data_IF_176355243386
#
_entry.id   IF_176355243386
#
_cell.length_a   1.000
_cell.length_b   1.000
_cell.length_c   1.000
_cell.angle_alpha   90.00
_cell.angle_beta   90.00
_cell.angle_gamma   90.00
#
_symmetry.space_group_name_H-M   'P 1'
#
loop_
_entity.id
_entity.type
_entity.pdbx_description
1 polymer ?
#
# COMPACT_ATOMS: atom_id res chain seq x y z
N UNK A 1 -5.46 16.79 6.13
CA UNK A 1 -4.28 15.67 6.58
C UNK A 1 -2.81 16.77 6.07
N UNK A 2 -1.96 16.78 7.50
CA UNK A 2 -0.53 17.21 7.04
C UNK A 2 0.72 16.60 6.87
N UNK A 3 1.40 16.93 5.67
CA UNK A 3 2.77 15.82 5.19
C UNK A 3 3.94 17.22 5.82
N UNK A 4 4.80 16.04 6.37
CA UNK A 4 5.80 16.74 6.87
C UNK A 4 7.17 15.49 5.90
N UNK A 5 8.21 16.37 5.75
CA UNK A 5 9.38 15.46 5.32
C UNK A 5 10.71 16.08 6.45
N UNK A 6 11.40 14.72 6.88
CA UNK A 6 12.12 14.33 8.05
C UNK A 6 11.27 14.29 9.69
N UNK A 7 12.56 13.52 10.42
CA UNK A 7 12.20 12.96 11.60
C UNK A 7 11.83 14.21 12.51
N UNK A 8 12.59 15.56 12.54
CA UNK A 8 12.34 16.58 12.90
C UNK A 8 11.10 17.46 12.74
N UNK A 9 10.25 17.14 12.06
CA UNK A 9 8.56 17.65 12.15
C UNK A 9 8.12 16.53 12.94
N UNK A 10 8.59 15.48 13.40
CA UNK A 10 7.49 15.03 14.19
C UNK A 10 7.30 15.37 15.31
N UNK A 11 7.95 16.25 16.09
CA UNK A 11 7.37 16.98 17.83
C UNK A 11 6.42 17.72 17.24
N UNK A 12 6.52 18.49 15.85
CA UNK A 12 5.10 19.31 15.32
C UNK A 12 4.13 18.84 15.20
N UNK A 13 4.04 17.29 14.31
CA UNK A 13 3.59 16.32 14.18
C UNK A 13 2.03 16.37 15.32
N UNK A 14 2.76 16.07 16.38
CA UNK A 14 2.35 15.90 17.40
C UNK A 14 1.71 16.66 18.55
N UNK A 15 2.27 18.05 18.08
CA UNK A 15 1.51 19.31 19.14
C UNK A 15 1.57 19.27 20.63
N UNK A 16 2.98 18.86 20.89
CA UNK A 16 2.79 18.49 22.62
C UNK A 16 2.10 17.78 23.43
N UNK A 17 1.37 16.46 22.39
CA UNK A 17 0.10 15.52 22.73
C UNK A 17 1.07 14.52 23.63
N UNK A 18 0.25 13.59 24.45
CA UNK A 18 0.95 12.65 24.72
C UNK A 18 0.85 11.23 23.70
N UNK A 19 1.80 10.95 23.35
CA UNK A 19 1.41 10.11 22.24
C UNK A 19 1.68 8.80 22.43
N UNK A 20 0.67 7.35 22.44
CA UNK A 20 1.37 6.05 22.31
C UNK A 20 1.34 5.28 21.25
N UNK A 21 2.89 4.69 21.11
CA UNK A 21 3.17 4.25 19.92
C UNK A 21 3.25 2.76 20.01
N UNK A 22 2.54 3.08 18.69
CA UNK A 22 2.63 1.41 17.67
C UNK A 22 3.85 1.35 16.86
N UNK A 23 4.50 0.45 17.74
CA UNK A 23 6.10 0.38 16.47
C UNK A 23 6.60 -1.26 16.91
N UNK A 24 7.15 -1.89 15.95
CA UNK A 24 7.72 -3.28 16.25
C UNK A 24 9.06 -2.58 16.94
N UNK A 25 9.76 -3.96 17.77
CA UNK A 25 10.89 -3.57 18.55
C UNK A 25 12.18 -3.34 17.81
N UNK A 26 12.16 -2.92 16.50
CA UNK A 26 13.28 -2.77 15.25
C UNK A 26 13.00 -1.46 15.54
N UNK A 27 12.39 -0.71 15.94
CA UNK A 27 11.95 1.09 15.68
C UNK A 27 11.87 1.92 17.03
N UNK A 28 12.57 2.53 17.12
CA UNK A 28 12.25 3.63 18.66
C UNK A 28 12.10 5.02 18.22
N UNK A 29 10.91 5.94 18.32
CA UNK A 29 10.43 6.89 18.01
C UNK A 29 11.80 8.07 18.71
N UNK A 30 11.63 9.08 17.95
CA UNK A 30 13.03 10.05 18.67
C UNK A 30 12.07 11.27 19.48
N UNK A 31 11.08 10.81 20.52
CA UNK A 31 10.19 11.79 21.29
C UNK A 31 9.33 10.36 22.52
N UNK A 32 8.78 11.44 23.46
CA UNK A 32 9.28 11.03 24.48
C UNK A 32 7.45 10.12 24.16
N UNK A 33 7.04 8.96 24.76
CA UNK A 33 5.92 8.09 24.46
C UNK A 33 5.41 7.76 26.16
N UNK A 34 3.98 7.77 26.06
CA UNK A 34 3.10 7.52 27.46
C UNK A 34 3.13 5.71 27.39
N UNK A 35 3.17 5.52 26.19
CA UNK A 35 3.18 3.63 26.21
C UNK A 35 3.66 3.06 24.59
N UNK A 36 3.51 1.67 24.43
CA UNK A 36 3.75 1.33 23.14
C UNK A 36 3.48 0.17 23.73
N UNK A 37 3.05 -0.39 21.68
CA UNK A 37 2.53 -1.54 21.55
C UNK A 37 3.43 -1.91 20.31
N UNK A 38 4.24 -3.68 20.73
CA UNK A 38 5.66 -3.89 19.51
C UNK A 38 4.72 -5.33 18.98
N UNK A 39 3.81 -6.25 19.16
CA UNK A 39 3.52 -7.08 18.58
C UNK A 39 2.05 -7.04 17.46
N UNK A 40 2.92 -6.63 16.46
CA UNK A 40 2.58 -6.06 15.05
C UNK A 40 2.79 -7.33 13.90
N UNK A 41 1.01 -7.70 12.91
CA UNK A 41 0.11 -6.74 13.10
C UNK A 41 -0.64 -8.01 14.57
N UNK A 42 -2.02 -7.27 14.64
CA UNK A 42 -2.58 -8.09 15.49
C UNK A 42 -3.94 -7.33 15.76
N UNK A 43 -4.86 -8.82 15.92
CA UNK A 43 -6.31 -8.93 16.48
C UNK A 43 -6.83 -8.24 17.53
N UNK A 44 -5.81 -8.20 18.81
CA UNK A 44 -6.44 -8.07 19.92
C UNK A 44 -6.33 -6.28 20.38
N UNK A 45 -6.71 -6.23 21.61
CA UNK A 45 -7.73 -4.90 21.86
C UNK A 45 -6.32 -4.37 22.23
N UNK A 46 -6.01 -3.07 22.15
CA UNK A 46 -5.08 -1.97 22.73
C UNK A 46 -5.42 -1.30 23.49
N UNK A 47 -5.01 -1.19 24.71
CA UNK A 47 -5.18 0.24 25.71
C UNK A 47 -4.01 0.91 25.31
N UNK A 48 -4.50 2.49 25.29
CA UNK A 48 -3.92 3.11 25.29
C UNK A 48 -3.76 4.03 26.11
N UNK A 49 -4.03 4.00 27.05
CA UNK A 49 -4.25 4.59 28.42
C UNK A 49 -4.75 6.25 28.29
N UNK A 50 -4.04 7.01 28.90
CA UNK A 50 -4.09 8.49 28.88
C UNK A 50 -3.80 9.25 27.67
N UNK A 51 -3.37 8.08 26.99
CA UNK A 51 -2.92 9.23 25.43
C UNK A 51 -3.57 9.76 25.01
N UNK A 52 -3.37 10.94 23.93
CA UNK A 52 -3.95 12.16 23.15
C UNK A 52 -3.32 11.93 21.63
N UNK A 53 -3.11 11.01 21.33
CA UNK A 53 -2.45 10.74 19.95
C UNK A 53 -2.12 9.76 19.80
N UNK A 54 -2.49 8.63 18.86
CA UNK A 54 -1.72 7.50 18.52
C UNK A 54 -0.59 7.91 17.35
N UNK A 55 0.97 7.12 17.59
CA UNK A 55 1.79 7.29 17.05
C UNK A 55 2.53 5.78 16.15
N UNK A 56 1.92 5.98 14.47
CA UNK A 56 2.38 4.46 13.86
C UNK A 56 3.96 4.83 13.17
N UNK A 57 4.95 4.16 13.80
CA UNK A 57 6.47 3.64 13.70
C UNK A 57 6.77 2.68 12.44
N UNK A 58 6.24 2.53 11.44
CA UNK A 58 6.14 1.14 10.91
C UNK A 58 5.62 1.13 9.00
N UNK A 59 5.92 -0.13 8.74
CA UNK A 59 5.08 -0.38 7.25
C UNK A 59 3.50 -0.40 7.24
N UNK A 60 2.99 -1.16 6.43
CA UNK A 60 1.75 -0.71 6.04
C UNK A 60 0.46 -1.40 7.41
N UNK A 61 1.43 -2.94 7.73
CA UNK A 61 0.67 -3.55 8.63
C UNK A 61 0.67 -2.60 10.33
N UNK A 62 1.71 -2.13 10.21
CA UNK A 62 2.05 -1.40 11.46
C UNK A 62 0.83 -0.08 11.38
N UNK A 63 0.95 0.95 10.19
CA UNK A 63 -0.22 2.00 10.38
C UNK A 63 -1.75 1.33 10.14
N UNK A 64 -1.92 0.12 9.67
CA UNK A 64 -3.58 -0.13 9.84
C UNK A 64 -3.80 -0.94 10.81
N UNK A 65 -3.24 -0.96 12.32
CA UNK A 65 -3.28 -1.51 13.03
C UNK A 65 -3.81 -0.37 13.82
N UNK A 66 -2.88 0.71 13.76
CA UNK A 66 -3.07 2.48 14.12
C UNK A 66 -3.89 2.57 13.81
N UNK A 67 -4.63 2.79 12.65
CA UNK A 67 -5.43 2.95 11.78
C UNK A 67 -7.10 2.49 12.61
N UNK A 68 -6.88 1.01 13.40
CA UNK A 68 -8.05 0.50 14.01
C UNK A 68 -7.86 1.39 15.29
N UNK A 69 -7.11 1.43 15.96
CA UNK A 69 -6.86 1.99 17.53
C UNK A 69 -7.13 3.50 17.15
N UNK A 70 -6.86 4.26 16.23
CA UNK A 70 -7.52 5.49 16.26
C UNK A 70 -9.08 5.34 16.01
N UNK A 71 -9.35 4.86 15.08
CA UNK A 71 -10.98 4.93 14.95
C UNK A 71 -11.51 4.06 16.18
N UNK A 72 -11.28 3.14 16.60
CA UNK A 72 -11.81 2.87 18.30
C UNK A 72 -12.11 4.09 19.24
N UNK A 73 -10.83 4.58 19.38
CA UNK A 73 -11.12 5.78 20.46
C UNK A 73 -10.95 7.22 20.15
N UNK A 74 -10.75 6.92 18.97
CA UNK A 74 -11.34 8.89 18.34
C UNK A 74 -9.98 9.67 18.71
N UNK A 75 -8.78 8.85 18.61
CA UNK A 75 -7.74 9.66 18.87
C UNK A 75 -7.15 10.16 17.46
N UNK A 76 -6.75 11.50 17.72
CA UNK A 76 -5.84 11.48 16.09
C UNK A 76 -4.65 10.36 15.76
N UNK A 77 -4.41 10.35 14.64
CA UNK A 77 -3.17 9.19 14.16
C UNK A 77 -2.04 10.07 13.40
N UNK A 78 -1.02 10.35 13.74
CA UNK A 78 0.32 10.78 13.03
C UNK A 78 0.79 9.57 12.92
N UNK A 79 1.50 9.09 11.35
CA UNK A 79 2.12 8.11 10.57
C UNK A 79 3.48 8.33 10.13
N UNK A 80 4.27 7.60 10.29
CA UNK A 80 5.88 7.47 10.17
C UNK A 80 6.15 6.12 9.33
N UNK A 81 5.67 6.08 7.50
CA UNK A 81 6.03 4.97 7.15
C UNK A 81 7.39 4.63 6.90
N UNK A 82 7.73 3.55 7.20
CA UNK A 82 9.15 2.95 6.89
C UNK A 82 8.94 2.27 5.28
N UNK A 83 7.33 2.17 4.87
CA UNK A 83 7.95 1.25 3.17
C UNK A 83 6.82 2.37 2.89
N UNK A 84 6.74 1.71 1.50
CA UNK A 84 6.12 2.34 -0.02
C UNK A 84 4.16 1.70 0.05
N UNK A 85 3.90 1.42 1.06
CA UNK A 85 2.64 1.30 1.18
C UNK A 85 1.24 2.02 1.10
N UNK A 86 2.04 3.50 1.56
CA UNK A 86 0.51 3.91 0.78
C UNK A 86 -0.86 4.06 1.97
N UNK A 87 -0.85 2.80 2.92
CA UNK A 87 -1.82 3.07 3.86
C UNK A 87 -2.09 4.63 4.58
N UNK A 88 -1.22 5.04 5.27
CA UNK A 88 -1.34 6.09 5.85
C UNK A 88 -1.74 7.30 4.94
N UNK A 89 -2.26 6.94 3.91
CA UNK A 89 -3.39 8.14 3.30
C UNK A 89 -4.98 8.04 3.10
N UNK A 90 -5.06 6.70 3.79
CA UNK A 90 -6.39 5.99 3.38
C UNK A 90 -7.11 6.26 5.47
N UNK A 91 -8.33 6.46 5.26
CA UNK A 91 -8.82 5.71 6.29
C UNK A 91 -9.58 4.67 6.89
N UNK A 92 -9.19 3.26 5.78
CA UNK A 92 -9.89 2.01 5.51
C UNK A 92 -8.25 1.61 6.06
N UNK A 93 -8.66 0.33 6.93
CA UNK A 93 -7.53 -0.74 7.40
C UNK A 93 -7.76 -2.13 7.39
N UNK A 94 -7.21 -2.80 7.08
CA UNK A 94 -7.33 -4.25 7.69
C UNK A 94 -7.09 -4.97 8.77
N UNK A 95 -7.95 -5.61 9.03
CA UNK A 95 -7.45 -6.34 10.58
C UNK A 95 -6.81 -7.70 10.23
N UNK A 96 -4.97 -7.89 10.55
CA UNK A 96 -4.84 -9.41 10.38
C UNK A 96 -3.98 -9.97 11.91
N UNK A 97 -4.46 -11.15 11.72
CA UNK A 97 -3.85 -12.40 12.98
C UNK A 97 -2.16 -11.71 13.01
N UNK A 98 -1.52 -12.89 13.54
CA UNK A 98 -0.01 -12.75 13.75
C UNK A 98 0.30 -13.86 12.25
N UNK A 99 -0.38 -14.17 12.32
CA UNK A 99 0.13 -15.21 10.59
C UNK A 99 -0.45 -14.40 9.19
N UNK A 100 -0.89 -12.82 9.74
CA UNK A 100 -0.79 -12.08 8.74
C UNK A 100 -2.51 -12.49 7.79
N UNK A 101 -2.83 -13.40 8.24
CA UNK A 101 -3.82 -13.25 7.28
C UNK A 101 -5.53 -12.59 8.09
N UNK A 102 -6.03 -12.04 6.68
CA UNK A 102 -7.02 -11.15 7.11
C UNK A 102 -8.30 -11.86 7.97
N UNK A 103 -8.99 -11.00 9.06
CA UNK A 103 -9.74 -11.36 9.75
C UNK A 103 -10.57 -10.35 9.77
N UNK A 104 -10.62 -9.27 9.27
CA UNK A 104 -11.75 -8.29 9.41
C UNK A 104 -10.96 -6.88 8.80
N UNK A 105 -11.80 -5.84 8.29
CA UNK A 105 -11.63 -4.65 8.57
C UNK A 105 -12.41 -3.33 8.71
N UNK A 106 -12.03 -2.28 8.34
CA UNK A 106 -13.09 -1.51 9.26
C UNK A 106 -12.34 0.17 8.34
N UNK A 107 -13.35 1.22 8.63
CA UNK A 107 -12.54 2.68 8.88
C UNK A 107 -12.75 3.48 9.73
N UNK A 108 -12.71 4.89 9.51
CA UNK A 108 -13.06 6.01 10.54
C UNK A 108 -11.74 6.34 11.15
N UNK A 109 -10.76 5.82 10.81
CA UNK A 109 -9.38 6.52 11.14
C UNK A 109 -8.98 7.98 11.32
N UNK A 110 -8.73 8.77 12.26
CA UNK A 110 -8.37 10.05 12.18
C UNK A 110 -7.14 10.33 11.60
N UNK A 111 -6.74 10.55 10.69
CA UNK A 111 -5.59 10.56 10.13
C UNK A 111 -5.27 11.91 10.41
N UNK A 112 -3.92 12.39 10.79
CA UNK A 112 -3.83 14.24 11.03
C UNK A 112 -2.77 13.99 10.41
N UNK A 113 -1.54 13.78 10.69
CA UNK A 113 -0.40 13.99 9.76
C UNK A 113 0.46 12.90 9.37
N UNK A 114 1.27 13.10 8.34
CA UNK A 114 2.09 11.94 7.80
C UNK A 114 3.48 12.46 8.21
N UNK A 115 4.74 11.81 8.47
CA UNK A 115 6.09 12.17 8.79
C UNK A 115 6.50 11.08 7.82
N UNK A 116 7.42 11.42 6.65
CA UNK A 116 8.09 10.65 6.14
C UNK A 116 9.60 10.99 6.16
N UNK A 117 10.67 9.80 6.38
CA UNK A 117 11.82 10.23 5.86
C UNK A 117 12.16 9.28 5.94
N UNK A 118 13.29 9.13 4.43
CA UNK A 118 14.12 8.46 3.84
C UNK A 118 14.72 7.42 4.41
N UNK A 119 15.58 7.93 5.49
CA UNK A 119 16.52 7.37 6.90
C UNK A 119 15.75 6.08 6.46
N UNK A 120 14.69 6.06 7.25
CA UNK A 120 13.96 5.05 7.92
C UNK A 120 13.73 3.39 6.64
N UNK A 121 13.55 4.42 5.24
CA UNK A 121 13.69 3.48 4.29
C UNK A 121 15.28 2.82 3.67
N UNK A 122 16.73 3.10 4.03
CA UNK A 122 17.68 2.82 3.67
C UNK A 122 18.02 1.04 3.90
N UNK A 123 17.60 0.41 5.36
CA UNK A 123 17.73 -0.77 6.04
C UNK A 123 16.34 -1.36 5.17
N UNK A 124 16.00 -1.24 4.47
CA UNK A 124 14.32 -1.89 3.81
C UNK A 124 14.96 -3.27 2.89
N UNK A 125 14.61 -4.50 3.13
CA UNK A 125 14.92 -5.72 2.27
C UNK A 125 14.48 -5.13 0.64
N UNK A 126 15.44 -6.08 -0.11
CA UNK A 126 14.84 -5.85 -1.61
C UNK A 126 13.65 -5.97 -1.82
N UNK A 127 13.26 -7.42 -1.22
CA UNK A 127 11.79 -8.24 -1.59
C UNK A 127 10.57 -7.09 -1.24
N UNK A 128 10.72 -6.53 0.00
CA UNK A 128 10.05 -5.30 0.65
C UNK A 128 9.75 -3.99 -0.32
N UNK A 129 11.05 -3.32 -0.52
CA UNK A 129 11.46 -2.09 -1.53
C UNK A 129 10.40 -2.64 -2.66
N UNK A 130 11.10 -3.63 -3.23
CA UNK A 130 10.11 -4.07 -4.44
C UNK A 130 8.62 -4.33 -4.99
N UNK A 131 8.15 -5.21 -3.83
CA UNK A 131 6.62 -5.44 -3.57
C UNK A 131 5.65 -3.99 -3.09
N UNK A 132 6.37 -3.30 -2.35
CA UNK A 132 5.58 -1.84 -1.25
C UNK A 132 5.59 -0.68 -2.52
N UNK A 133 6.74 -1.06 -3.21
CA UNK A 133 6.46 -0.08 -4.43
C UNK A 133 6.15 0.10 -5.71
N UNK A 134 6.18 -1.26 -5.85
CA UNK A 134 5.09 -1.88 -7.06
C UNK A 134 2.83 -1.80 -6.05
N UNK A 135 2.98 -2.28 -5.09
CA UNK A 135 1.89 -1.37 -4.98
C UNK A 135 1.64 0.01 -5.23
N UNK A 136 2.61 0.96 -4.53
CA UNK A 136 2.44 1.81 -5.08
C UNK A 136 2.13 2.73 -6.55
N UNK A 137 2.67 1.59 -7.01
CA UNK A 137 2.52 1.70 -8.77
C UNK A 137 0.90 1.17 -9.00
N UNK A 138 0.63 0.22 -8.27
CA UNK A 138 -1.06 0.14 -8.18
C UNK A 138 -1.61 1.15 -7.96
N UNK A 139 -1.73 1.80 -6.74
CA UNK A 139 -2.56 2.71 -6.58
C UNK A 139 -2.40 4.08 -7.93
N UNK A 140 -0.77 4.25 -8.31
CA UNK A 140 -1.03 5.54 -9.02
C UNK A 140 -1.31 4.99 -10.62
N UNK A 141 -1.27 3.91 -10.63
CA UNK A 141 -2.05 3.45 -11.94
C UNK A 141 -3.73 3.26 -12.06
N UNK A 142 -4.36 2.44 -11.10
CA UNK A 142 -5.73 2.82 -10.78
C UNK A 142 -6.35 3.84 -10.32
N UNK A 143 -6.19 4.45 -10.04
CA UNK A 143 -6.24 6.16 -9.56
C UNK A 143 -6.72 7.11 -11.01
N UNK A 144 -5.92 6.51 -11.90
CA UNK A 144 -6.53 6.97 -13.57
C UNK A 144 -7.45 6.93 -14.06
N UNK A 145 -7.96 5.28 -13.84
CA UNK A 145 -9.14 4.74 -14.61
C UNK A 145 -10.48 4.25 -13.55
N UNK A 146 -10.12 4.16 -12.39
CA UNK A 146 -11.05 3.70 -11.42
C UNK A 146 -12.11 4.54 -11.57
N UNK A 147 -13.58 3.99 -11.51
CA UNK A 147 -15.12 4.87 -11.71
C UNK A 147 -15.25 5.71 -10.40
N UNK A 148 -15.65 6.89 -10.22
CA UNK A 148 -15.50 7.79 -9.56
C UNK A 148 -14.20 8.46 -9.24
N UNK A 149 -12.74 8.40 -9.86
CA UNK A 149 -11.79 9.41 -9.78
C UNK A 149 -12.37 10.67 -9.71
N UNK A 150 -10.89 11.22 -9.31
CA UNK A 150 -11.16 12.77 -9.32
C UNK A 150 -10.08 13.01 -10.17
N UNK A 151 -10.38 13.73 -11.48
CA UNK A 151 -9.63 13.91 -12.65
C UNK A 151 -8.49 14.99 -11.85
N UNK A 152 -8.74 15.67 -10.68
CA UNK A 152 -7.75 16.38 -10.56
C UNK A 152 -6.25 16.12 -9.79
N UNK A 153 -6.71 14.71 -9.48
CA UNK A 153 -5.22 13.49 -8.94
C UNK A 153 -4.77 13.46 -10.15
N UNK A 154 -4.87 13.23 -11.06
CA UNK A 154 -4.01 12.59 -12.90
C UNK A 154 -2.75 12.92 -12.32
N UNK A 155 -2.75 14.31 -12.41
CA UNK A 155 -1.28 14.71 -12.80
C UNK A 155 -0.22 14.17 -11.23
N UNK A 156 -0.82 13.98 -10.35
CA UNK A 156 -0.17 13.38 -9.38
C UNK A 156 0.01 11.68 -9.70
N UNK A 157 -0.66 11.45 -10.08
CA UNK A 157 -0.80 9.64 -10.29
C UNK A 157 0.64 9.66 -11.25
N UNK A 158 0.17 10.93 -12.38
CA UNK A 158 1.04 9.85 -13.61
C UNK A 158 2.38 10.45 -13.05
N UNK A 159 2.74 11.41 -11.98
CA UNK A 159 3.66 11.87 -11.84
C UNK A 159 4.44 10.41 -10.72
N UNK A 160 3.56 10.21 -9.81
CA UNK A 160 3.97 9.07 -8.93
C UNK A 160 4.48 7.76 -9.82
N UNK A 161 3.89 7.51 -11.12
CA UNK A 161 3.80 5.99 -11.54
C UNK A 161 5.21 6.25 -12.63
N UNK A 162 5.61 7.55 -13.27
CA UNK A 162 7.08 8.24 -13.37
C UNK A 162 8.37 8.05 -12.72
N UNK A 163 7.84 8.83 -11.44
CA UNK A 163 9.14 8.57 -10.17
C UNK A 163 9.53 7.51 -9.72
N UNK A 164 8.46 6.30 -9.61
CA UNK A 164 8.33 4.63 -9.45
C UNK A 164 9.31 4.04 -10.23
N UNK A 165 8.52 4.12 -11.23
CA UNK A 165 9.35 3.02 -12.57
C UNK A 165 10.71 3.76 -12.92
N UNK A 166 10.85 4.86 -12.78
CA UNK A 166 12.41 5.30 -13.11
C UNK A 166 12.92 5.01 -11.49
N UNK A 167 12.71 5.64 -10.48
CA UNK A 167 13.39 4.93 -9.34
C UNK A 167 13.47 3.40 -9.02
N UNK A 168 12.58 2.99 -8.98
CA UNK A 168 12.31 1.41 -8.25
C UNK A 168 13.40 0.50 -9.44
N UNK A 169 14.12 0.69 -10.34
CA UNK A 169 15.14 -0.09 -11.00
C UNK A 169 16.59 0.13 -10.21
N UNK A 170 16.74 1.23 -9.84
CA UNK A 170 17.96 1.54 -9.38
C UNK A 170 17.59 1.31 -7.74
N UNK A 171 16.93 1.43 -7.16
CA UNK A 171 16.84 1.29 -5.68
C UNK A 171 16.86 -0.57 -5.75
N UNK A 172 16.37 -1.25 -6.28
CA UNK A 172 16.99 -2.58 -7.02
C UNK A 172 18.33 -2.74 -6.98
N UNK A 173 18.46 -2.16 -7.24
CA UNK A 173 20.50 -2.28 -7.89
C UNK A 173 21.64 -2.00 -6.49
N UNK A 174 20.99 -0.69 -6.27
CA UNK A 174 21.57 -0.38 -4.70
C UNK A 174 20.41 0.41 -4.06
N UNK A 175 20.10 -0.31 -3.20
CA UNK A 175 19.48 -0.13 -1.91
C UNK A 175 19.62 1.01 -1.40
N UNK A 176 21.08 1.73 -1.14
CA UNK A 176 21.59 2.54 -0.18
C UNK A 176 21.85 4.13 -0.98
N UNK A 177 21.30 4.32 -1.80
CA UNK A 177 21.31 5.16 -2.55
C UNK A 177 20.52 6.68 -2.22
N UNK A 178 20.93 7.16 -1.40
CA UNK A 178 19.43 8.22 -0.65
C UNK A 178 18.82 8.81 -1.17
N UNK A 179 19.40 9.29 -2.58
CA UNK A 179 18.76 10.55 -3.53
C UNK A 179 17.66 9.44 -4.28
N UNK A 180 17.96 8.10 -4.69
CA UNK A 180 16.93 7.17 -5.49
C UNK A 180 16.10 6.53 -4.29
N UNK A 181 16.45 6.65 -3.08
CA UNK A 181 14.88 5.83 -2.36
C UNK A 181 14.24 7.09 -2.07
N UNK A 182 14.91 8.31 -1.93
CA UNK A 182 14.12 9.57 -1.91
C UNK A 182 13.09 10.02 -2.99
N UNK A 183 13.27 9.67 -4.11
CA UNK A 183 12.71 9.84 -5.15
C UNK A 183 11.64 8.96 -5.26
N UNK A 184 11.85 7.75 -4.70
CA UNK A 184 10.84 6.68 -5.00
C UNK A 184 10.28 6.62 -4.11
N UNK A 185 10.50 7.41 -2.40
CA UNK A 185 9.34 7.60 -1.36
C UNK A 185 8.20 8.79 -1.93
N UNK A 186 8.60 9.51 -2.64
CA UNK A 186 8.43 11.01 -3.27
C UNK A 186 6.75 10.46 -3.80
N UNK A 187 7.15 9.61 -5.23
CA UNK A 187 6.48 8.85 -6.06
C UNK A 187 5.37 7.81 -5.24
N UNK A 188 6.07 7.16 -4.04
CA UNK A 188 4.99 6.51 -3.12
C UNK A 188 4.12 7.40 -1.87
N UNK A 189 4.20 8.10 -1.77
CA UNK A 189 3.68 9.18 -1.22
C UNK A 189 2.39 10.11 -2.14
N UNK A 190 2.57 10.48 -3.24
CA UNK A 190 1.95 10.78 -4.26
C UNK A 190 0.95 9.55 -4.83
N UNK A 191 1.25 8.51 -4.98
CA UNK A 191 0.64 7.38 -5.32
C UNK A 191 -0.48 6.90 -4.27
N UNK A 192 -0.35 7.60 -3.04
CA UNK A 192 -0.77 7.45 -1.77
C UNK A 192 -2.03 8.31 -1.95
N UNK A 193 -1.73 9.99 -2.01
CA UNK A 193 -2.40 10.77 -1.99
C UNK A 193 -3.68 10.43 -3.26
N UNK A 194 -2.85 10.33 -4.51
CA UNK A 194 -4.16 9.55 -5.92
C UNK A 194 -4.67 8.26 -4.86
N UNK A 195 -4.43 7.99 -4.41
CA UNK A 195 -5.44 6.83 -4.59
C UNK A 195 -6.49 6.96 -3.36
N UNK A 196 -5.80 8.25 -2.33
CA UNK A 196 -7.06 8.91 -1.25
C UNK A 196 -7.97 9.38 -1.72
N UNK A 197 -7.54 10.04 -3.08
CA UNK A 197 -8.61 11.12 -3.68
C UNK A 197 -9.93 10.22 -4.96
N UNK A 198 -9.09 8.76 -5.12
CA UNK A 198 -9.78 8.01 -6.59
C UNK A 198 -10.34 6.29 -6.42
N UNK A 199 -9.21 6.10 -5.58
CA UNK A 199 -9.61 4.87 -4.65
C UNK A 199 -8.78 3.38 -5.92
N UNK A 200 -9.61 2.48 -5.40
CA UNK A 200 -9.08 0.98 -5.94
C UNK A 200 -9.26 0.30 -6.97
N UNK A 201 -9.06 -0.26 -7.93
CA UNK A 201 -9.62 -1.21 -8.86
C UNK A 201 -9.43 -2.33 -9.10
N UNK A 202 -9.76 -3.23 -10.47
CA UNK A 202 -8.99 -4.58 -10.58
C UNK A 202 -7.96 -5.52 -9.76
N UNK A 203 -6.82 -4.67 -9.73
CA UNK A 203 -5.36 -5.10 -9.79
C UNK A 203 -5.26 -5.44 -8.19
N UNK A 204 -5.89 -4.31 -7.28
CA UNK A 204 -6.41 -4.70 -6.17
C UNK A 204 -6.91 -5.91 -5.68
N UNK A 205 -8.42 -5.73 -6.10
CA UNK A 205 -9.43 -7.18 -6.12
C UNK A 205 -8.64 -8.21 -5.63
N UNK A 206 -8.37 -8.62 -7.12
CA UNK A 206 -7.36 -9.64 -7.15
C UNK A 206 -6.28 -9.73 -6.22
N UNK A 207 -5.46 -8.84 -5.53
CA UNK A 207 -4.84 -8.82 -4.84
C UNK A 207 -5.04 -9.73 -3.29
N UNK A 208 -5.76 -8.68 -3.23
CA UNK A 208 -6.81 -8.72 -2.10
C UNK A 208 -7.27 -10.24 -1.26
N UNK A 209 -8.06 -10.59 -2.81
CA UNK A 209 -8.21 -11.97 -2.67
C UNK A 209 -7.92 -13.05 -2.47
N UNK A 210 -6.68 -13.38 -2.92
CA UNK A 210 -5.27 -14.06 -2.34
C UNK A 210 -4.50 -13.68 -1.12
N UNK A 211 -4.36 -12.62 -0.92
CA UNK A 211 -3.66 -12.19 -0.09
C UNK A 211 -4.49 -12.13 1.49
N UNK A 212 -5.70 -11.91 1.45
CA UNK A 212 -6.66 -12.35 2.31
C UNK A 212 -6.81 -14.14 2.73
N UNK A 213 -6.83 -14.43 2.18
CA UNK A 213 -6.63 -16.16 1.99
C UNK A 213 -5.51 -16.84 2.35
N UNK A 214 -4.31 -16.37 2.07
CA UNK A 214 -2.78 -16.92 2.30
C UNK A 214 -2.48 -16.38 3.25
N UNK A 215 -2.24 -15.09 3.37
CA UNK A 215 -1.72 -14.16 4.50
C UNK A 215 -0.22 -13.96 3.76
N UNK A 216 -0.46 -13.95 1.90
CA UNK A 216 1.02 -13.46 1.47
C UNK A 216 1.23 -11.90 1.63
N UNK A 217 2.53 -11.17 1.09
CA UNK A 217 2.72 -10.54 0.85
C UNK A 217 1.92 -9.13 0.17
N UNK A 218 1.34 -8.13 0.14
CA UNK A 218 -0.07 -8.22 -0.58
C UNK A 218 0.65 -6.97 -2.01
N UNK A 219 1.99 -6.42 -1.26
CA UNK A 219 2.70 -5.81 -2.87
C UNK A 219 3.66 -6.78 -3.49
N UNK A 220 3.44 -7.90 -3.05
CA UNK A 220 3.98 -8.74 -4.34
C UNK A 220 2.62 -9.25 -5.13
N UNK A 221 1.58 -9.95 -4.49
CA UNK A 221 0.66 -9.94 -5.14
C UNK A 221 0.07 -8.75 -6.48
N UNK A 222 -0.06 -7.63 -6.06
CA UNK A 222 -0.48 -6.71 -6.62
C UNK A 222 1.05 -5.89 -7.88
N UNK A 223 2.05 -6.60 -7.27
CA UNK A 223 2.78 -6.61 -8.12
C UNK A 223 2.82 -7.20 -9.56
N UNK A 224 2.05 -8.96 -9.39
CA UNK A 224 1.94 -10.17 -9.77
C UNK A 224 0.32 -9.42 -11.10
N UNK A 225 -0.57 -8.78 -10.09
CA UNK A 225 -2.17 -8.89 -10.61
C UNK A 225 -1.72 -7.34 -11.76
N UNK A 226 -1.32 -6.40 -11.45
CA UNK A 226 -1.13 -5.00 -11.98
C UNK A 226 -1.59 -5.00 -13.90
N UNK A 227 -0.58 -6.26 -14.12
CA UNK A 227 -0.27 -5.92 -15.85
C UNK A 227 -1.38 -6.35 -16.42
N UNK A 228 -1.75 -7.82 -15.89
CA UNK A 228 -3.49 -7.99 -16.51
C UNK A 228 -4.18 -7.62 -16.62
N UNK A 229 -4.28 -6.64 -14.97
CA UNK A 229 -5.42 -5.77 -14.85
C UNK A 229 -5.50 -4.92 -16.08
N UNK A 230 -4.05 -4.04 -16.08
CA UNK A 230 -3.75 -2.56 -16.60
C UNK A 230 -3.98 -3.72 -18.69
N UNK A 231 -3.82 -4.61 -19.08
CA UNK A 231 -4.05 -5.33 -20.52
C UNK A 231 -5.74 -5.32 -20.80
N UNK A 232 -6.01 -6.10 -19.67
CA UNK A 232 -7.55 -5.50 -19.52
C UNK A 232 -8.50 -4.76 -19.73
N UNK A 233 -7.69 -3.22 -18.91
CA UNK A 233 -8.39 -2.05 -19.15
C UNK A 233 -7.71 -1.12 -20.03
N UNK A 234 -7.26 -1.67 -20.95
CA UNK A 234 -6.20 -1.04 -21.90
C UNK A 234 -6.48 0.58 -22.15
N UNK A 235 -8.16 0.28 -22.83
CA UNK A 235 -8.68 1.24 -23.52
C UNK A 235 -9.26 2.43 -22.57
N UNK A 236 -9.01 2.62 -21.12
CA UNK A 236 -9.28 3.48 -19.92
C UNK A 236 -7.89 3.84 -19.53
N UNK A 237 -7.17 3.01 -19.83
CA UNK A 237 -5.20 3.44 -19.26
C UNK A 237 -5.05 4.45 -19.81
N UNK A 238 -4.57 5.92 -19.33
CA UNK A 238 -3.87 6.82 -20.21
C UNK A 238 -2.92 6.68 -20.89
N UNK A 239 -2.89 7.32 -22.37
CA UNK A 239 -1.47 7.22 -23.33
C UNK A 239 -0.12 7.46 -22.91
N UNK A 240 -0.17 8.39 -21.69
CA UNK A 240 1.14 8.40 -21.26
C UNK A 240 1.29 8.08 -20.08
N UNK A 241 0.74 7.42 -19.72
CA UNK A 241 0.95 6.01 -18.44
C UNK A 241 1.93 5.32 -18.95
N UNK A 242 3.49 5.37 -18.27
CA UNK A 242 4.49 4.99 -18.25
C UNK A 242 4.46 5.05 -19.64
N UNK A 243 4.71 5.92 -20.27
CA UNK A 243 5.01 6.34 -21.99
C UNK A 243 4.27 5.52 -22.95
N UNK A 244 3.15 5.60 -22.82
CA UNK A 244 2.30 4.19 -23.67
C UNK A 244 2.32 2.69 -23.04
N UNK A 245 3.33 2.42 -22.44
CA UNK A 245 3.69 0.83 -22.34
C UNK A 245 3.65 0.45 -21.02
N UNK A 246 2.27 0.70 -20.29
CA UNK A 246 1.87 0.98 -18.87
C UNK A 246 1.97 -0.64 -18.39
N UNK A 247 1.32 -1.81 -19.56
CA UNK A 247 1.13 -3.17 -18.57
C UNK A 247 2.65 -3.50 -18.83
N UNK A 248 3.38 -3.31 -19.74
CA UNK A 248 4.32 -4.19 -19.84
C UNK A 248 6.09 -3.62 -19.11
N UNK A 249 5.46 -2.43 -19.14
CA UNK A 249 6.66 -1.41 -18.03
C UNK A 249 6.05 -2.41 -16.71
N UNK A 250 5.11 -2.87 -15.94
CA UNK A 250 4.70 -3.05 -14.87
C UNK A 250 5.28 -4.30 -15.08
N UNK A 251 5.27 -5.17 -15.74
CA UNK A 251 5.64 -6.55 -16.03
C UNK A 251 6.96 -6.79 -15.72
N UNK A 252 7.48 -5.79 -16.60
CA UNK A 252 9.14 -5.52 -16.47
C UNK A 252 9.69 -5.36 -14.85
N UNK A 253 8.61 -4.30 -14.71
CA UNK A 253 9.54 -3.93 -13.00
C UNK A 253 8.89 -5.11 -12.21
N UNK A 254 7.91 -5.54 -12.10
CA UNK A 254 7.59 -6.65 -11.16
C UNK A 254 8.65 -8.03 -11.62
N UNK A 255 8.82 -7.98 -12.70
CA UNK A 255 10.21 -9.36 -13.01
C UNK A 255 11.32 -9.05 -12.25
N UNK A 256 11.82 -7.75 -12.62
CA UNK A 256 13.50 -7.01 -11.93
C UNK A 256 13.20 -7.20 -10.00
N UNK A 257 11.82 -7.02 -10.05
CA UNK A 257 11.69 -7.15 -8.34
C UNK A 257 11.87 -8.55 -8.07
N UNK A 258 11.78 -9.67 -8.77
CA UNK A 258 11.49 -11.16 -8.35
C UNK A 258 10.15 -11.52 -8.23
N UNK A 259 8.94 -10.63 -8.41
CA UNK A 259 7.03 -11.15 -8.52
C UNK A 259 7.50 -11.69 -9.96
N UNK A 260 6.83 -12.95 -10.19
CA UNK A 260 6.86 -13.49 -12.15
C UNK A 260 4.90 -14.13 -11.38
N UNK A 261 4.89 -14.96 -11.01
CA UNK A 261 3.82 -15.66 -11.05
C UNK A 261 3.28 -16.52 -9.62
N UNK A 262 1.97 -16.62 -9.54
CA UNK A 262 0.99 -16.87 -8.59
C UNK A 262 1.42 -18.23 -7.88
N UNK A 263 1.66 -18.86 -8.70
CA UNK A 263 2.65 -20.39 -8.37
C UNK A 263 4.08 -20.27 -7.70
N UNK A 264 4.63 -19.45 -8.26
CA UNK A 264 6.11 -19.16 -7.26
C UNK A 264 5.91 -18.28 -5.66
N UNK A 265 4.65 -17.92 -6.05
CA UNK A 265 4.47 -17.47 -3.89
C UNK A 265 3.41 -18.69 -3.32
N UNK A 266 3.04 -19.70 -4.09
CA UNK A 266 2.23 -21.04 -3.41
C UNK A 266 0.88 -20.94 -3.54
N UNK A 267 0.79 -20.10 -4.34
CA UNK A 267 -1.14 -20.25 -4.51
C UNK A 267 -1.44 -21.37 -5.32
N UNK A 268 -2.22 -21.96 -5.14
CA UNK A 268 -2.99 -23.44 -5.35
C UNK A 268 -3.49 -23.20 -6.87
N UNK A 269 -3.00 -23.93 -7.57
CA UNK A 269 -4.14 -23.67 -9.03
C UNK A 269 -5.84 -23.89 -8.95
N UNK A 270 -5.80 -24.89 -8.17
CA UNK A 270 -7.20 -25.53 -7.60
C UNK A 270 -8.43 -24.47 -7.26
N UNK A 271 -7.68 -23.82 -6.69
CA UNK A 271 -8.33 -22.57 -5.91
C UNK A 271 -8.93 -21.37 -6.94
N UNK A 272 -7.70 -20.92 -7.50
CA UNK A 272 -7.99 -19.86 -8.69
C UNK A 272 -9.95 -19.72 -9.03
N UNK A 273 -10.67 -20.58 -8.94
CA UNK A 273 -12.15 -20.57 -9.79
C UNK A 273 -12.41 -19.36 -8.25
N UNK A 274 -12.27 -20.22 -7.22
CA UNK A 274 -12.83 -19.42 -5.63
C UNK A 274 -12.53 -18.09 -5.73
N UNK A 275 -11.15 -17.53 -5.86
CA UNK A 275 -10.67 -17.23 -5.83
C UNK A 275 -10.88 -15.47 -6.54
N UNK A 276 -11.17 -16.30 -7.86
CA UNK A 276 -11.54 -15.27 -8.96
C UNK A 276 -13.33 -14.77 -8.67
N UNK A 277 -13.91 -15.52 -8.42
CA UNK A 277 -15.43 -15.19 -7.55
C UNK A 277 -15.36 -14.40 -6.60
N UNK A 278 -14.25 -14.38 -5.40
CA UNK A 278 -13.88 -13.54 -4.39
C UNK A 278 -13.71 -12.26 -5.09
N UNK A 279 -12.58 -12.11 -5.78
CA UNK A 279 -11.95 -10.75 -6.26
C UNK A 279 -13.31 -10.30 -7.05
N UNK A 280 -14.19 -11.02 -7.96
CA UNK A 280 -14.87 -10.00 -8.77
C UNK A 280 -16.28 -9.46 -7.78
N UNK A 281 -16.70 -10.29 -6.61
CA UNK A 281 -17.17 -9.22 -5.86
C UNK A 281 -16.65 -8.67 -4.94
N UNK A 282 -15.83 -7.32 -4.82
CA UNK A 282 -14.72 -6.94 -4.34
C UNK A 282 -15.63 -5.60 -4.60
N UNK A 283 -15.42 -4.74 -3.90
CA UNK A 283 -15.55 -2.71 -4.29
C UNK A 283 -14.87 -2.71 -5.39
N UNK A 284 -13.49 -2.94 -4.93
CA UNK A 284 -12.42 -2.98 -6.64
C UNK A 284 -12.95 -3.16 -7.53
N UNK A 285 -13.39 -4.53 -7.97
CA UNK A 285 -13.61 -5.15 -8.99
C UNK A 285 -15.02 -4.24 -9.51
N UNK A 286 -15.65 -3.98 -8.50
CA UNK A 286 -17.36 -3.16 -8.90
C UNK A 286 -17.06 -2.07 -9.58
N UNK A 287 -15.77 -1.09 -8.55
CA UNK A 287 -15.53 0.08 -9.41
C UNK A 287 -14.60 0.28 -10.40
N UNK A 288 -14.36 -1.22 -10.93
CA UNK A 288 -13.36 -1.36 -12.69
C UNK A 288 -14.20 -0.16 -13.68
N UNK A 289 -13.73 0.11 -14.83
CA UNK A 289 -14.42 1.07 -15.57
C UNK A 289 -14.99 -0.22 -16.35
N UNK A 290 -14.10 -1.09 -17.16
CA UNK A 290 -14.74 -2.09 -17.50
C UNK A 290 -14.99 -3.29 -16.46
N UNK A 291 -16.52 -3.77 -16.68
CA UNK A 291 -17.06 -4.99 -15.89
C UNK A 291 -16.37 -6.25 -16.09
N UNK A 292 -15.58 -6.74 -15.13
CA UNK A 292 -14.94 -7.92 -15.09
C UNK A 292 -16.05 -9.14 -13.94
N UNK A 293 -16.19 -10.15 -15.19
CA UNK A 293 -16.98 -11.12 -14.51
C UNK A 293 -15.99 -12.30 -13.80
N UNK A 294 -16.32 -13.10 -12.98
CA UNK A 294 -15.80 -14.28 -12.40
C UNK A 294 -14.62 -14.51 -13.21
N UNK A 295 -15.40 -15.18 -14.63
CA UNK A 295 -14.49 -15.94 -15.81
C UNK A 295 -13.68 -14.51 -16.16
N UNK A 296 -14.03 -13.50 -16.58
CA UNK A 296 -13.22 -12.92 -16.70
C UNK A 296 -11.51 -12.66 -16.01
N UNK A 297 -11.76 -12.84 -14.51
CA UNK A 297 -11.14 -12.67 -13.45
C UNK A 297 -10.55 -13.81 -13.51
N UNK A 298 -10.84 -15.05 -13.74
CA UNK A 298 -9.95 -16.58 -13.44
C UNK A 298 -9.21 -16.20 -15.00
N UNK A 299 -9.70 -15.87 -15.80
CA UNK A 299 -8.77 -16.16 -17.42
C UNK A 299 -7.59 -15.15 -16.77
N UNK A 300 -7.34 -13.78 -16.46
CA UNK A 300 -6.38 -12.93 -15.55
C UNK A 300 -5.67 -13.90 -14.82
N UNK A 301 -6.16 -14.45 -13.57
CA UNK A 301 -5.22 -14.97 -12.32
C UNK A 301 -4.64 -15.84 -13.16
N UNK A 302 -5.18 -17.17 -14.23
CA UNK A 302 -4.36 -17.42 -14.44
C UNK A 302 -3.62 -17.76 -15.92
N UNK A 303 -3.53 -16.39 -16.53
CA UNK A 303 -2.63 -15.82 -17.00
C UNK A 303 -1.28 -15.68 -16.59
N UNK A 304 -1.03 -15.72 -15.08
CA UNK A 304 0.18 -15.00 -14.18
C UNK A 304 0.29 -16.45 -13.19
N UNK A 305 0.01 -17.64 -13.60
CA UNK A 305 0.14 -18.55 -12.50
C UNK A 305 1.17 -19.49 -13.13
#
# INVERSE_FOLDING_TARGET
MIVRWGLDGLPEALRGRRAFLLATERWDAPVDVVGRWSELPTEREIDVGDAEVVLALGGGSTIDTAKRVSAQTGLPLVSVPTTYSGSEWTQYFGVRDADRRMRGGGGGAHNESIVYDVELTLGMPRSVSGGTALNALAHACEALYVKGRDPAADPVALEAARLISEALPRVLDDGSDRAVREALLRGAAKAGEALARSGLALAHAMAQSIGGRYGLPHGALNAICLPPALRFNDEFVPAELLRGHAADRAEELAHLAGFTTLSALGVPQDDLPELAATAASRAGAQANPRPASADDVLALLSSVF
#
